data_IF_490229761575
#
_entry.id   IF_490229761575
#
_cell.length_a   1.000
_cell.length_b   1.000
_cell.length_c   1.000
_cell.angle_alpha   90.00
_cell.angle_beta   90.00
_cell.angle_gamma   90.00
#
_symmetry.space_group_name_H-M   'P 1'
#
loop_
_entity.id
_entity.type
_entity.pdbx_description
1 polymer ?
#
# COMPACT_ATOMS: atom_id res chain seq x y z
N UNK A 1 -20.86 7.67 -11.53
CA UNK A 1 -21.07 6.49 -10.73
C UNK A 1 -20.41 6.66 -9.62
N UNK A 2 -21.13 6.65 -8.35
CA UNK A 2 -20.89 6.53 -7.03
C UNK A 2 -20.71 5.14 -6.75
N UNK A 3 -19.75 4.52 -6.67
CA UNK A 3 -19.76 3.13 -6.54
C UNK A 3 -20.15 3.13 -4.89
N UNK A 4 -21.23 2.07 -4.46
CA UNK A 4 -21.59 1.79 -2.86
C UNK A 4 -19.77 0.73 -2.13
N UNK A 5 -20.15 1.35 -1.35
CA UNK A 5 -19.17 1.07 -0.40
C UNK A 5 -19.28 -0.63 -0.74
N UNK A 6 -18.57 -1.20 -0.60
CA UNK A 6 -18.95 -3.03 -0.06
C UNK A 6 -20.28 -3.16 1.23
N UNK A 7 -20.85 -3.64 1.22
CA UNK A 7 -22.10 -3.95 2.19
C UNK A 7 -21.58 -4.28 3.46
N UNK A 8 -20.24 -4.47 3.78
CA UNK A 8 -19.64 -4.60 5.11
C UNK A 8 -18.68 -3.74 5.46
N UNK A 9 -18.38 -2.70 4.78
CA UNK A 9 -17.43 -1.76 4.97
C UNK A 9 -17.96 -1.00 5.79
N UNK A 10 -18.20 -0.78 7.24
CA UNK A 10 -18.45 0.06 7.84
C UNK A 10 -17.32 1.45 8.51
N UNK A 11 -18.06 2.32 8.51
CA UNK A 11 -17.24 3.98 8.53
C UNK A 11 -16.38 4.06 9.64
N UNK A 12 -15.50 3.55 10.12
CA UNK A 12 -14.75 3.03 11.16
C UNK A 12 -13.20 3.18 10.65
N UNK A 13 -12.20 4.08 11.63
CA UNK A 13 -10.92 3.96 11.66
C UNK A 13 -9.71 2.98 11.39
N UNK A 14 -10.57 1.39 11.41
CA UNK A 14 -9.84 0.50 11.52
C UNK A 14 -10.20 -0.01 10.30
N UNK A 15 -11.14 0.11 9.73
CA UNK A 15 -11.35 -0.44 8.34
C UNK A 15 -10.70 0.84 7.54
N UNK A 16 -10.32 2.05 7.69
CA UNK A 16 -9.77 2.86 6.92
C UNK A 16 -8.16 2.55 7.10
N UNK A 17 -7.59 2.19 8.10
CA UNK A 17 -6.61 1.45 7.79
C UNK A 17 -6.23 0.25 7.43
N UNK A 18 -6.96 -0.62 7.07
CA UNK A 18 -7.05 -1.94 6.50
C UNK A 18 -7.09 -1.82 5.12
N UNK A 19 -7.89 -0.82 4.55
CA UNK A 19 -7.38 -0.44 3.16
C UNK A 19 -7.15 0.22 2.59
N UNK A 20 -5.84 1.03 3.67
CA UNK A 20 -5.15 1.43 3.43
C UNK A 20 -3.46 0.57 3.44
N UNK A 21 -3.39 -0.60 3.88
CA UNK A 21 -2.79 -1.47 4.30
C UNK A 21 -2.53 -2.54 2.82
N UNK A 22 -4.28 -2.81 2.51
CA UNK A 22 -4.18 -3.52 1.54
C UNK A 22 -4.05 -2.84 0.07
N UNK A 23 -4.29 -1.12 0.09
CA UNK A 23 -3.71 -0.40 -1.15
C UNK A 23 -2.24 -0.53 -0.98
N UNK A 24 -1.48 -0.60 0.04
CA UNK A 24 -0.06 -0.31 -0.07
C UNK A 24 0.55 -1.96 -0.42
N UNK A 25 -0.02 -2.88 -0.07
CA UNK A 25 0.39 -4.25 -0.65
C UNK A 25 -0.21 -4.63 -1.78
N UNK A 26 -1.10 -4.04 -2.35
CA UNK A 26 -2.00 -4.59 -3.75
C UNK A 26 -1.73 -3.51 -5.28
N UNK A 27 -1.05 -2.19 -4.15
CA UNK A 27 -1.62 -1.10 -5.36
C UNK A 27 -2.60 -1.05 -6.17
N UNK A 28 -3.60 -1.58 -5.93
CA UNK A 28 -4.88 -1.48 -6.56
C UNK A 28 -5.35 -0.28 -5.27
N UNK A 29 -6.25 0.66 -6.74
CA UNK A 29 -6.78 2.00 -6.65
C UNK A 29 -8.37 1.90 -5.70
N UNK A 30 -8.68 0.90 -5.80
CA UNK A 30 -9.74 0.27 -5.40
C UNK A 30 -9.63 0.79 -3.97
N UNK A 31 -8.69 0.17 -3.18
CA UNK A 31 -8.57 0.09 -1.55
C UNK A 31 -8.35 1.60 -1.50
N UNK A 32 -7.36 2.31 -2.03
CA UNK A 32 -7.40 3.58 -1.26
C UNK A 32 -8.65 4.60 -2.02
N UNK A 33 -9.56 4.06 -3.12
CA UNK A 33 -10.42 5.03 -3.02
C UNK A 33 -11.75 4.63 -1.80
N UNK A 34 -11.78 3.10 -0.83
CA UNK A 34 -12.74 3.02 -0.31
C UNK A 34 -12.22 3.31 0.82
N UNK A 35 -11.02 4.03 1.55
CA UNK A 35 -10.11 4.21 2.24
C UNK A 35 -10.60 5.97 2.19
N UNK A 36 -10.74 6.81 1.28
CA UNK A 36 -11.37 7.80 1.20
C UNK A 36 -12.52 7.84 1.17
N UNK A 37 -13.38 7.38 0.63
CA UNK A 37 -15.18 7.19 1.38
C UNK A 37 -15.37 6.86 3.03
N UNK A 38 -14.53 6.15 3.45
CA UNK A 38 -14.66 5.84 5.14
C UNK A 38 -14.13 7.38 5.53
N UNK A 39 -13.12 7.49 5.26
CA UNK A 39 -12.34 9.64 5.52
C UNK A 39 -13.61 10.29 5.60
N UNK A 40 -14.47 9.83 4.03
CA UNK A 40 -15.71 11.21 3.48
C UNK A 40 -16.35 10.91 4.47
N UNK A 41 -16.70 9.75 5.17
CA UNK A 41 -17.78 9.32 5.89
C UNK A 41 -17.37 9.97 7.49
N UNK A 42 -16.61 9.19 7.93
CA UNK A 42 -15.85 10.16 9.42
C UNK A 42 -16.18 11.14 9.48
N UNK A 43 -16.09 11.81 8.65
CA UNK A 43 -15.57 13.55 8.77
C UNK A 43 -16.97 14.35 8.72
N UNK A 44 -17.90 13.68 8.43
CA UNK A 44 -19.48 13.52 8.59
C UNK A 44 -19.95 13.64 10.29
N UNK A 45 -19.04 12.74 10.60
CA UNK A 45 -19.50 12.52 12.32
C UNK A 45 -18.59 13.50 13.02
N UNK A 46 -17.44 14.38 12.31
CA UNK A 46 -16.79 15.01 13.37
C UNK A 46 -15.80 14.25 13.50
N UNK A 47 -15.25 13.70 12.72
CA UNK A 47 -13.69 13.04 12.96
C UNK A 47 -12.57 13.97 12.18
N UNK A 48 -11.55 14.23 12.52
CA UNK A 48 -10.49 15.11 12.31
C UNK A 48 -9.17 14.96 12.07
N UNK A 49 -9.06 13.46 11.62
CA UNK A 49 -8.01 13.52 10.46
C UNK A 49 -8.13 12.77 9.22
N UNK A 50 -6.33 12.22 9.41
CA UNK A 50 -6.41 12.57 7.60
C UNK A 50 -6.63 10.75 7.47
N UNK A 51 -5.77 10.26 6.12
CA UNK A 51 -5.91 8.57 5.78
C UNK A 51 -4.49 8.48 6.50
N UNK A 52 -4.13 7.40 6.94
CA UNK A 52 -3.47 6.59 6.92
C UNK A 52 -2.09 6.86 6.09
N UNK A 53 -0.79 6.62 6.07
CA UNK A 53 0.95 7.05 5.37
C UNK A 53 0.27 5.42 4.36
N UNK A 54 1.02 5.58 3.47
CA UNK A 54 1.26 4.40 2.33
C UNK A 54 2.98 3.57 2.98
N UNK A 55 2.85 2.63 3.39
CA UNK A 55 3.65 2.04 4.13
C UNK A 55 4.01 0.23 3.05
N UNK A 56 4.12 1.13 1.54
CA UNK A 56 4.35 0.14 0.56
C UNK A 56 6.11 -0.34 0.81
N UNK A 57 6.81 0.26 0.69
CA UNK A 57 8.68 0.08 1.19
C UNK A 57 8.27 -0.57 2.24
N UNK A 58 8.21 -0.29 2.85
CA UNK A 58 8.51 -0.91 4.54
C UNK A 58 7.80 -2.43 4.25
N UNK A 59 6.82 -2.64 3.73
CA UNK A 59 6.02 -4.04 3.12
C UNK A 59 7.71 -4.55 2.37
N UNK A 60 7.81 -4.11 1.00
CA UNK A 60 8.49 -4.89 0.10
C UNK A 60 10.01 -4.88 1.00
N UNK A 61 10.49 -4.28 2.18
CA UNK A 61 11.59 -4.15 2.78
C UNK A 61 11.70 -5.76 3.66
N UNK A 62 10.55 -6.06 3.69
CA UNK A 62 10.22 -7.05 5.33
C UNK A 62 10.11 -7.89 4.39
N UNK A 63 9.90 -8.29 2.96
CA UNK A 63 9.15 -9.15 2.04
C UNK A 63 10.28 -9.97 1.84
N UNK A 64 11.52 -9.50 1.77
CA UNK A 64 13.21 -10.28 1.32
C UNK A 64 13.97 -11.47 2.63
N UNK A 65 13.27 -12.89 2.16
CA UNK A 65 13.99 -13.76 3.20
C UNK A 65 15.73 -13.59 3.49
N UNK A 66 16.45 -12.82 2.52
CA UNK A 66 17.72 -12.96 3.28
C UNK A 66 18.51 -11.26 2.75
N UNK A 67 18.43 -10.93 4.03
CA UNK A 67 19.39 -9.47 3.93
C UNK A 67 20.13 -9.14 2.89
N UNK A 68 20.94 -10.46 2.80
CA UNK A 68 22.06 -9.38 1.62
C UNK A 68 21.50 -9.31 0.24
N UNK A 69 20.00 -9.44 -0.14
CA UNK A 69 19.65 -9.15 -1.65
C UNK A 69 19.07 -7.67 -1.27
N UNK A 70 18.81 -7.81 -0.58
CA UNK A 70 18.95 -6.17 -0.87
C UNK A 70 20.27 -5.01 -0.85
N UNK A 71 21.37 -5.67 -1.26
CA UNK A 71 22.72 -4.95 -1.62
C UNK A 71 23.02 -5.33 -2.77
N UNK A 72 21.97 -6.14 -3.77
CA UNK A 72 21.85 -6.31 -5.25
C UNK A 72 21.17 -5.23 -5.84
N UNK A 73 22.30 -4.69 -7.19
CA UNK A 73 22.06 -3.36 -7.52
C UNK A 73 20.48 -3.04 -7.83
N UNK A 74 19.99 -4.17 -8.30
CA UNK A 74 18.44 -3.95 -9.12
C UNK A 74 17.94 -3.77 -7.75
N UNK A 75 17.91 -4.44 -6.65
CA UNK A 75 16.84 -4.20 -5.08
C UNK A 75 17.12 -2.83 -5.10
N UNK A 76 18.51 -2.49 -5.17
CA UNK A 76 18.74 -0.89 -4.42
C UNK A 76 17.77 0.00 -5.30
N UNK A 77 18.39 -0.25 -7.20
CA UNK A 77 17.80 0.82 -7.64
C UNK A 77 16.01 0.86 -7.65
N UNK A 78 15.73 -0.53 -7.45
CA UNK A 78 14.08 -1.11 -7.72
C UNK A 78 13.38 0.03 -6.06
N UNK A 79 13.93 -0.21 -4.83
CA UNK A 79 13.86 0.34 -3.24
C UNK A 79 13.79 1.63 -3.29
N UNK A 80 14.78 2.26 -3.76
CA UNK A 80 15.22 3.55 -4.09
C UNK A 80 14.07 4.59 -4.69
N UNK A 81 14.02 3.84 -5.92
CA UNK A 81 12.42 4.09 -7.00
C UNK A 81 11.24 4.30 -6.29
N UNK A 82 11.14 3.06 -4.94
CA UNK A 82 9.64 3.02 -4.71
C UNK A 82 9.24 3.93 -3.24
N UNK A 83 10.72 3.81 -2.77
CA UNK A 83 10.81 5.33 -1.18
C UNK A 83 10.37 6.42 -1.95
N UNK A 84 11.32 7.04 -3.01
CA UNK A 84 11.00 8.56 -3.77
C UNK A 84 9.36 8.86 -4.04
N UNK A 85 9.02 7.58 -4.77
CA UNK A 85 7.38 7.64 -4.86
C UNK A 85 6.18 7.65 -3.90
N UNK A 86 6.86 6.87 -2.67
CA UNK A 86 6.00 7.05 -1.66
C UNK A 86 6.03 8.33 -1.07
N UNK A 87 7.28 8.64 -0.65
CA UNK A 87 7.58 9.47 0.23
C UNK A 87 6.65 10.85 -0.25
N UNK A 88 6.82 11.26 -1.48
CA UNK A 88 5.80 11.89 -2.35
C UNK A 88 4.70 11.94 -2.47
N UNK A 89 4.28 11.07 -2.33
CA UNK A 89 3.04 10.23 -2.04
C UNK A 89 2.40 11.14 -0.82
N UNK A 90 3.41 10.56 0.44
CA UNK A 90 3.11 10.95 1.85
C UNK A 90 2.70 11.90 2.41
N UNK A 91 3.62 13.03 1.49
CA UNK A 91 3.47 14.26 1.64
C UNK A 91 2.15 15.13 1.39
N UNK A 92 1.11 14.64 0.38
CA UNK A 92 0.01 15.04 0.07
C UNK A 92 -0.74 13.98 -0.39
N UNK A 93 -1.41 12.82 0.83
CA UNK A 93 -2.28 11.60 -0.05
C UNK A 93 -3.22 11.65 -0.32
N UNK A 94 -3.87 13.00 -0.61
CA UNK A 94 -4.99 13.04 -1.45
C UNK A 94 -4.99 13.41 -2.58
N UNK A 95 -3.53 13.73 -2.76
CA UNK A 95 -3.42 14.34 -4.10
C UNK A 95 -3.53 13.57 -5.45
N UNK A 96 -4.36 13.24 -6.47
CA UNK A 96 -4.55 12.19 -7.32
C UNK A 96 -3.42 11.95 -8.38
N UNK A 97 -2.84 12.96 -8.46
CA UNK A 97 -1.46 12.89 -9.29
C UNK A 97 -0.37 12.24 -8.76
N UNK A 98 -0.28 12.50 -7.39
CA UNK A 98 0.67 11.36 -6.92
C UNK A 98 0.42 9.84 -6.45
N UNK A 99 -0.90 9.79 -6.09
CA UNK A 99 -1.45 8.36 -6.16
C UNK A 99 -1.01 7.95 -7.31
N UNK A 100 -1.90 8.34 -8.78
CA UNK A 100 -1.53 7.85 -9.78
C UNK A 100 -0.06 7.29 -10.29
N UNK A 101 0.83 8.50 -9.64
CA UNK A 101 2.42 8.08 -10.31
C UNK A 101 3.03 7.17 -9.33
N UNK A 102 2.65 6.90 -8.18
CA UNK A 102 2.89 6.38 -7.12
C UNK A 102 2.52 4.83 -7.47
N UNK A 103 1.46 4.24 -7.62
CA UNK A 103 0.97 3.16 -8.12
C UNK A 103 1.72 2.62 -9.66
N UNK A 104 1.92 3.66 -10.51
CA UNK A 104 2.44 3.65 -11.74
C UNK A 104 3.78 2.83 -11.83
N UNK A 105 4.94 3.55 -10.74
CA UNK A 105 6.51 3.29 -10.31
C UNK A 105 6.35 2.12 -9.37
N UNK A 106 5.05 1.84 -8.58
CA UNK A 106 5.20 1.07 -7.58
C UNK A 106 5.20 -0.36 -7.95
N UNK A 107 3.99 -0.23 -9.35
CA UNK A 107 3.56 -1.79 -10.05
C UNK A 107 5.22 -2.11 -10.98
N UNK A 108 5.77 -1.41 -11.25
CA UNK A 108 7.13 -1.18 -12.37
C UNK A 108 8.01 -2.11 -11.19
N UNK A 109 8.01 -1.79 -9.89
CA UNK A 109 9.07 -1.96 -8.58
C UNK A 109 8.72 -3.38 -8.85
N UNK A 110 7.19 -3.54 -8.37
CA UNK A 110 6.77 -5.08 -8.19
C UNK A 110 7.12 -5.89 -9.04
N UNK A 111 6.70 -5.89 -10.56
CA UNK A 111 6.91 -6.60 -11.64
C UNK A 111 8.45 -6.83 -11.60
N UNK A 112 9.33 -6.08 -11.31
CA UNK A 112 10.65 -6.48 -12.06
C UNK A 112 11.36 -7.30 -10.63
N UNK A 113 10.92 -7.05 -9.44
CA UNK A 113 11.33 -8.12 -8.31
C UNK A 113 10.76 -9.52 -8.05
N UNK A 114 9.61 -9.58 -8.71
CA UNK A 114 8.77 -10.67 -8.70
C UNK A 114 8.95 -11.53 -9.72
N UNK A 115 9.70 -10.91 -11.08
CA UNK A 115 10.27 -11.33 -12.17
C UNK A 115 11.80 -11.93 -11.94
N UNK A 116 12.70 -11.37 -10.65
CA UNK A 116 13.74 -11.82 -10.65
C UNK A 116 13.50 -12.83 -9.71
N UNK A 117 13.12 -12.64 -8.49
CA UNK A 117 13.22 -13.73 -7.38
C UNK A 117 12.07 -14.66 -7.75
N UNK A 118 11.85 -16.03 -7.49
CA UNK A 118 10.92 -16.80 -7.86
C UNK A 118 11.16 -17.79 -7.08
N UNK A 119 11.92 -18.20 -6.20
CA UNK A 119 12.24 -19.05 -5.09
C UNK A 119 12.67 -18.97 -3.75
N UNK A 120 11.43 -18.38 -3.36
CA UNK A 120 11.29 -17.53 -1.99
C UNK A 120 12.30 -16.31 -1.93
N UNK A 121 13.09 -16.05 -2.43
CA UNK A 121 13.81 -14.66 -1.85
C UNK A 121 13.26 -13.74 -1.73
N UNK A 122 11.90 -13.56 -2.08
CA UNK A 122 11.04 -12.25 -2.12
C UNK A 122 9.50 -13.24 -2.02
N UNK A 123 8.99 -12.13 -1.01
CA UNK A 123 7.41 -12.60 -1.13
C UNK A 123 7.00 -11.52 -1.20
N UNK A 124 5.93 -11.24 -3.12
CA UNK A 124 5.16 -10.75 -2.75
C UNK A 124 3.83 -10.08 -2.05
N UNK A 125 4.36 -8.60 -0.75
CA UNK A 125 2.86 -8.46 -0.34
C UNK A 125 1.74 -8.55 -0.68
N UNK A 126 1.52 -8.48 -1.95
CA UNK A 126 0.17 -8.83 -2.55
C UNK A 126 -0.53 -10.02 -2.27
N UNK A 127 -0.03 -10.94 -2.05
CA UNK A 127 -0.17 -12.24 -1.68
C UNK A 127 -0.67 -12.33 -0.20
N UNK A 128 -0.42 -11.77 0.99
CA UNK A 128 -0.08 -11.75 2.02
C UNK A 128 -1.46 -11.00 2.38
N UNK A 129 -2.95 -12.00 3.01
CA UNK A 129 -3.67 -11.50 3.53
C UNK A 129 -3.34 -10.56 4.69
N UNK A 130 -4.12 -9.05 4.91
CA UNK A 130 -3.25 -8.34 6.31
C UNK A 130 -4.21 -8.61 7.36
N UNK A 131 -5.54 -9.44 7.32
CA UNK A 131 -6.20 -9.47 7.94
C UNK A 131 -5.93 -10.88 9.11
N UNK A 132 -5.58 -11.37 8.05
CA UNK A 132 -5.10 -13.04 8.41
C UNK A 132 -3.72 -12.46 9.85
N UNK A 133 -3.17 -11.64 9.66
CA UNK A 133 -1.38 -11.25 10.30
C UNK A 133 -2.44 -10.67 11.32
N UNK A 134 -3.66 -10.43 11.16
CA UNK A 134 -3.75 -9.76 13.05
C UNK A 134 -4.18 -10.33 14.13
N UNK A 135 -4.78 -11.86 13.34
CA UNK A 135 -5.49 -12.75 14.35
C UNK A 135 -4.52 -13.66 15.34
N UNK A 136 -3.38 -13.41 14.96
CA UNK A 136 -1.76 -14.43 15.30
C UNK A 136 -1.14 -13.32 16.32
N UNK A 137 -1.74 -11.84 16.66
CA UNK A 137 -1.19 -10.97 18.01
C UNK A 137 -1.80 -11.32 18.98
#
# INVERSE_FOLDING_TARGET
MTQELPCDLEASKENMAIEMDYFSRTLDKVHYDNAVEILGQLKKDGYKGSLPPVNTWELYDQSFTFPRVRKYELVEHEMNILEHFQDNLNTNISNQNLVSRFIQHAKKVQHALSSKYHNGEFVDPSTIDPQAEKDEQ
#
